data_IF_969612582732
#
_entry.id   IF_969612582732
#
_cell.length_a   1.000
_cell.length_b   1.000
_cell.length_c   1.000
_cell.angle_alpha   90.00
_cell.angle_beta   90.00
_cell.angle_gamma   90.00
#
_symmetry.space_group_name_H-M   'P 1'
#
loop_
_entity.id
_entity.type
_entity.pdbx_description
1 polymer ?
#
# COMPACT_ATOMS: atom_id res chain seq x y z
N UNK A 1 20.01 -28.43 13.42
CA UNK A 1 19.91 -27.32 12.73
C UNK A 1 19.41 -26.10 13.92
N UNK A 2 20.26 -25.25 14.30
CA UNK A 2 19.70 -24.36 14.97
C UNK A 2 18.54 -23.61 14.43
N UNK A 3 17.56 -23.63 15.51
CA UNK A 3 16.13 -23.21 15.51
C UNK A 3 16.62 -21.79 16.61
N UNK A 4 16.75 -21.07 15.50
CA UNK A 4 16.96 -19.23 16.06
C UNK A 4 15.96 -18.39 15.51
N UNK A 5 15.98 -18.07 17.04
CA UNK A 5 14.19 -16.78 17.21
C UNK A 5 15.21 -15.27 17.96
N UNK A 6 14.87 -14.62 16.89
CA UNK A 6 15.30 -13.26 17.09
C UNK A 6 13.65 -12.53 17.88
N UNK A 7 13.62 -11.92 18.97
CA UNK A 7 12.56 -11.45 19.26
C UNK A 7 12.94 -10.08 20.12
N UNK A 8 12.72 -9.10 19.76
CA UNK A 8 12.17 -7.20 20.30
C UNK A 8 11.12 -7.83 21.08
N UNK A 9 11.15 -7.24 22.15
CA UNK A 9 10.35 -6.94 23.34
C UNK A 9 9.87 -5.21 23.07
N UNK A 10 11.48 -4.60 23.27
CA UNK A 10 10.90 -2.98 23.10
C UNK A 10 10.74 -2.70 21.58
N UNK A 11 10.22 -1.78 21.62
CA UNK A 11 9.43 -0.92 20.37
C UNK A 11 11.03 -0.56 19.58
N UNK A 12 11.15 -0.76 18.02
CA UNK A 12 11.82 -0.05 17.33
C UNK A 12 11.32 1.09 16.55
N UNK A 13 11.68 2.28 16.44
CA UNK A 13 11.14 3.55 16.53
C UNK A 13 12.66 4.06 14.85
N UNK A 14 11.94 4.10 13.99
CA UNK A 14 12.69 4.55 12.70
C UNK A 14 12.70 5.59 11.71
N UNK A 15 12.96 6.60 11.86
CA UNK A 15 13.27 8.11 11.10
C UNK A 15 13.08 7.65 9.36
N UNK A 16 12.63 7.55 9.00
CA UNK A 16 12.56 7.37 7.60
C UNK A 16 11.71 8.44 6.74
N UNK A 17 11.92 8.58 5.45
CA UNK A 17 11.10 9.41 4.89
C UNK A 17 10.53 10.58 5.36
N UNK A 18 11.17 11.52 5.95
CA UNK A 18 10.97 12.36 6.54
C UNK A 18 9.66 12.37 7.80
N UNK A 19 9.43 11.05 8.69
CA UNK A 19 8.90 10.91 9.35
C UNK A 19 9.09 9.78 10.62
N UNK A 20 7.90 8.76 11.21
CA UNK A 20 8.14 8.40 11.91
C UNK A 20 7.72 6.67 11.50
N UNK A 21 8.80 5.33 11.32
CA UNK A 21 7.71 4.16 11.32
C UNK A 21 8.07 3.62 12.60
N UNK A 22 7.78 2.95 13.78
CA UNK A 22 7.53 2.19 14.64
C UNK A 22 7.16 0.85 14.35
N UNK A 23 7.88 -0.05 15.10
CA UNK A 23 7.77 -1.70 14.63
C UNK A 23 7.83 -1.61 16.05
N UNK A 24 6.50 -2.90 16.48
CA UNK A 24 6.60 -3.08 18.03
C UNK A 24 6.39 -5.19 17.82
N UNK A 25 6.45 -5.78 18.82
CA UNK A 25 6.36 -7.21 19.21
C UNK A 25 7.11 -7.76 17.62
N UNK A 26 8.07 -7.30 17.66
CA UNK A 26 9.16 -8.09 16.51
C UNK A 26 9.74 -9.25 16.58
N UNK A 27 8.96 -10.48 15.81
CA UNK A 27 9.45 -11.96 16.14
C UNK A 27 9.71 -12.33 14.63
N UNK A 28 11.17 -13.06 14.85
CA UNK A 28 11.47 -13.85 13.73
C UNK A 28 11.62 -15.26 14.12
N UNK A 29 11.51 -16.09 13.70
CA UNK A 29 11.85 -17.03 13.61
C UNK A 29 12.66 -17.83 12.56
N UNK A 30 13.58 -18.48 12.53
CA UNK A 30 13.90 -19.58 11.69
C UNK A 30 14.73 -18.52 10.46
N UNK A 31 14.95 -17.43 10.91
CA UNK A 31 15.44 -16.40 9.80
C UNK A 31 16.13 -16.97 8.74
N UNK A 32 17.03 -17.94 8.89
CA UNK A 32 18.57 -18.38 7.76
C UNK A 32 17.56 -20.14 7.60
N UNK A 33 16.61 -20.34 7.75
CA UNK A 33 16.17 -21.92 7.74
C UNK A 33 15.13 -22.09 6.25
N UNK A 34 14.47 -22.70 6.31
CA UNK A 34 13.79 -23.65 5.02
C UNK A 34 12.55 -22.91 4.96
N UNK A 35 11.48 -22.40 6.17
CA UNK A 35 10.50 -22.31 6.35
C UNK A 35 10.56 -20.76 7.62
N UNK A 36 10.99 -19.52 7.14
CA UNK A 36 11.09 -18.26 8.47
C UNK A 36 10.04 -18.00 8.46
N UNK A 37 9.51 -16.89 9.32
CA UNK A 37 8.26 -16.64 9.58
C UNK A 37 8.71 -15.18 10.71
N UNK A 38 7.94 -14.19 10.32
CA UNK A 38 7.90 -13.47 10.81
C UNK A 38 6.37 -12.64 11.53
N UNK A 39 6.30 -12.22 12.86
CA UNK A 39 5.70 -11.79 13.31
C UNK A 39 5.86 -9.81 13.79
N UNK A 40 4.86 -8.74 13.24
CA UNK A 40 5.24 -7.66 13.75
C UNK A 40 3.95 -6.55 14.14
N UNK A 41 3.91 -5.70 14.31
CA UNK A 41 2.99 -4.45 14.32
C UNK A 41 3.61 -3.39 13.89
N UNK A 42 3.07 -2.78 12.76
CA UNK A 42 3.71 -1.65 12.31
C UNK A 42 3.01 0.22 12.05
N UNK A 43 3.56 0.67 12.95
CA UNK A 43 2.83 2.36 12.66
C UNK A 43 3.66 3.02 11.80
N UNK A 44 2.75 3.58 10.94
CA UNK A 44 3.57 5.17 9.74
C UNK A 44 2.89 6.15 10.46
N UNK A 45 3.76 7.22 10.91
CA UNK A 45 3.20 8.37 11.02
C UNK A 45 3.66 9.45 10.34
N UNK A 46 3.05 9.91 9.29
CA UNK A 46 3.42 11.37 8.30
C UNK A 46 4.86 11.50 7.29
N UNK A 47 4.70 10.02 6.54
CA UNK A 47 5.83 9.65 5.94
C UNK A 47 5.57 10.74 4.51
N UNK A 48 6.89 11.55 4.12
CA UNK A 48 7.00 12.13 3.24
C UNK A 48 6.49 11.13 1.56
N UNK A 49 5.35 11.60 0.91
CA UNK A 49 4.80 11.15 -0.34
C UNK A 49 5.32 10.59 -0.92
N UNK A 50 6.04 11.77 -1.45
CA UNK A 50 6.79 12.01 -2.53
C UNK A 50 8.32 10.92 -2.27
N UNK A 51 8.96 10.25 -1.58
CA UNK A 51 9.89 10.19 -0.89
C UNK A 51 9.47 8.65 -0.72
N UNK A 52 7.99 8.30 -0.09
CA UNK A 52 7.72 6.99 -0.12
C UNK A 52 7.38 6.70 -1.49
N UNK A 53 6.85 7.10 -2.51
CA UNK A 53 6.50 6.83 -4.14
C UNK A 53 7.72 6.67 -4.74
N UNK A 54 8.89 7.35 -4.68
CA UNK A 54 9.99 7.03 -5.87
C UNK A 54 10.61 5.83 -5.07
N UNK A 55 10.65 5.79 -3.89
CA UNK A 55 11.43 4.24 -3.22
C UNK A 55 10.64 3.03 -3.67
N UNK A 56 9.54 2.75 -4.14
CA UNK A 56 8.78 2.19 -4.67
C UNK A 56 8.39 1.72 -6.50
N UNK A 57 9.25 2.79 -6.95
CA UNK A 57 8.75 3.21 -8.27
C UNK A 57 7.32 3.27 -8.60
N UNK A 58 6.64 3.59 -7.70
CA UNK A 58 4.72 3.84 -8.45
C UNK A 58 4.77 4.96 -9.01
N UNK A 59 5.98 5.72 -8.65
CA UNK A 59 5.69 7.66 -9.20
C UNK A 59 5.72 8.52 -8.53
N UNK A 60 5.51 9.75 -9.05
CA UNK A 60 5.46 10.81 -8.13
C UNK A 60 3.93 11.34 -7.61
N UNK A 61 3.59 11.27 -6.18
CA UNK A 61 2.74 11.57 -5.10
C UNK A 61 3.37 12.23 -4.18
N UNK A 62 2.81 13.76 -3.69
CA UNK A 62 2.62 14.97 -2.90
C UNK A 62 1.79 14.33 -2.01
N UNK A 63 2.28 14.39 -0.85
CA UNK A 63 1.15 14.57 0.62
C UNK A 63 1.89 13.74 1.74
N UNK A 64 1.20 13.54 2.62
CA UNK A 64 2.19 12.82 4.15
C UNK A 64 0.93 11.28 4.13
N UNK A 65 1.76 10.70 3.96
CA UNK A 65 1.13 9.13 4.33
C UNK A 65 1.47 9.04 6.38
N UNK A 66 0.11 8.21 6.25
CA UNK A 66 -0.05 7.71 7.74
C UNK A 66 -0.95 6.24 7.67
N UNK A 67 -0.49 5.53 8.50
CA UNK A 67 -1.43 4.18 8.46
C UNK A 67 -0.41 3.33 9.40
N UNK A 68 -0.83 1.80 8.98
CA UNK A 68 -0.24 0.92 9.88
C UNK A 68 -0.50 -0.82 9.01
N UNK A 69 0.21 -1.12 9.68
CA UNK A 69 0.09 -2.68 9.23
C UNK A 69 0.08 -3.73 10.60
N UNK A 70 -1.05 -3.88 11.38
CA UNK A 70 -1.17 -4.49 12.57
C UNK A 70 -1.33 -6.10 12.28
N UNK A 71 -1.37 -7.19 13.30
CA UNK A 71 -1.49 -8.84 13.09
C UNK A 71 -0.17 -9.30 11.48
N UNK A 72 0.89 -8.73 11.85
CA UNK A 72 1.32 -9.10 10.42
C UNK A 72 1.62 -10.46 10.59
N UNK A 73 1.82 -11.59 9.41
CA UNK A 73 2.37 -12.63 9.73
C UNK A 73 2.94 -12.94 8.48
N UNK A 74 4.15 -13.32 8.11
CA UNK A 74 5.05 -13.65 7.21
C UNK A 74 5.32 -14.87 7.54
N UNK A 75 5.03 -15.94 6.16
CA UNK A 75 5.73 -17.45 6.39
C UNK A 75 6.21 -17.31 5.03
N UNK A 76 7.65 -18.08 4.72
CA UNK A 76 8.28 -18.02 3.79
C UNK A 76 8.77 -16.42 3.30
N UNK A 77 8.83 -15.43 3.92
CA UNK A 77 8.62 -14.31 3.82
C UNK A 77 7.47 -13.58 3.01
N UNK A 78 6.27 -14.30 2.93
CA UNK A 78 5.25 -13.71 2.33
C UNK A 78 3.91 -13.61 3.09
N UNK A 79 3.61 -12.05 2.98
CA UNK A 79 2.31 -12.00 3.96
C UNK A 79 0.95 -13.48 4.13
N UNK A 80 0.78 -13.81 5.05
CA UNK A 80 -0.37 -14.48 5.26
C UNK A 80 -1.47 -14.17 5.96
N UNK A 81 -1.27 -13.13 6.98
CA UNK A 81 -2.35 -12.63 7.54
C UNK A 81 -1.68 -10.68 7.98
N UNK A 82 -2.74 -9.66 7.76
CA UNK A 82 -2.57 -8.65 8.76
C UNK A 82 -3.89 -7.97 8.20
N UNK A 83 -3.58 -6.66 8.83
CA UNK A 83 -4.66 -5.95 8.53
C UNK A 83 -3.76 -4.25 8.73
N UNK A 84 -3.45 -3.89 7.14
CA UNK A 84 -2.79 -2.74 7.22
C UNK A 84 -4.20 -1.41 6.39
N UNK A 85 -3.89 -0.46 6.61
CA UNK A 85 -4.69 0.34 6.26
C UNK A 85 -3.44 1.48 5.96
N UNK A 86 -3.51 2.40 5.07
CA UNK A 86 -2.53 3.60 5.05
C UNK A 86 -3.66 4.98 4.14
N UNK A 87 -3.48 6.21 4.51
CA UNK A 87 -4.24 7.01 3.93
C UNK A 87 -3.49 8.11 4.28
N UNK A 88 -3.56 9.65 3.05
CA UNK A 88 -3.04 10.54 3.20
C UNK A 88 -3.76 11.51 4.14
N UNK A 89 -3.39 12.85 4.92
CA UNK A 89 -3.82 13.26 5.57
C UNK A 89 -4.34 14.80 4.61
N UNK A 90 -5.68 15.51 5.16
CA UNK A 90 -5.99 16.58 4.79
C UNK A 90 -5.44 18.11 4.48
N UNK A 91 -4.60 17.88 5.53
CA UNK A 91 -4.04 19.14 6.13
C UNK A 91 -2.27 19.28 5.50
N UNK A 92 -2.02 18.27 4.69
CA UNK A 92 -0.68 18.19 4.04
C UNK A 92 -0.21 19.10 3.00
N UNK A 93 0.46 20.22 2.75
CA UNK A 93 0.67 21.40 1.83
C UNK A 93 0.36 20.94 0.64
N UNK A 94 0.74 19.84 0.28
CA UNK A 94 0.66 19.26 -1.10
C UNK A 94 -0.18 18.15 -1.54
N UNK A 95 -0.97 17.86 -2.57
CA UNK A 95 -1.52 17.25 -3.05
C UNK A 95 -1.91 16.84 -4.17
N UNK A 96 -0.28 16.20 -4.98
CA UNK A 96 -0.90 15.75 -6.59
C UNK A 96 -0.24 14.48 -6.54
N UNK A 97 -0.49 13.85 -8.12
CA UNK A 97 -0.34 12.65 -8.44
C UNK A 97 0.03 12.77 -9.24
N UNK A 98 0.97 11.92 -10.19
CA UNK A 98 1.52 12.06 -11.44
C UNK A 98 0.71 11.18 -12.49
N UNK A 99 0.98 11.38 -13.76
CA UNK A 99 0.17 10.66 -14.78
C UNK A 99 0.74 8.80 -14.48
N UNK A 100 2.16 8.64 -14.50
CA UNK A 100 2.89 7.32 -14.37
C UNK A 100 2.30 7.00 -13.32
N UNK A 101 2.18 7.89 -11.88
CA UNK A 101 1.43 7.20 -10.68
C UNK A 101 0.14 6.65 -10.91
N UNK A 102 -0.76 7.48 -11.51
CA UNK A 102 -2.42 6.82 -11.49
C UNK A 102 -1.89 5.72 -12.62
N UNK A 103 -1.20 5.68 -13.39
CA UNK A 103 -0.80 4.79 -14.66
C UNK A 103 -0.77 3.28 -13.58
N UNK A 104 0.40 3.13 -13.26
CA UNK A 104 0.85 2.51 -11.96
C UNK A 104 -0.23 1.72 -11.22
N UNK A 105 -0.76 2.34 -10.08
CA UNK A 105 -1.67 2.29 -9.41
C UNK A 105 -2.50 1.50 -10.18
N UNK A 106 -3.13 2.23 -11.29
CA UNK A 106 -4.04 1.31 -12.09
C UNK A 106 -4.11 0.17 -12.98
N UNK A 107 -2.64 -0.05 -13.18
CA UNK A 107 -2.26 -1.55 -13.51
C UNK A 107 -2.34 -2.26 -12.46
N UNK A 108 -1.68 -2.01 -11.12
CA UNK A 108 -1.85 -3.06 -10.02
C UNK A 108 -3.15 -3.26 -9.78
N UNK A 109 -4.09 -2.04 -9.67
CA UNK A 109 -5.49 -2.39 -9.25
C UNK A 109 -6.40 -2.86 -10.66
N UNK A 110 -5.86 -3.29 -11.97
CA UNK A 110 -6.40 -3.20 -12.90
C UNK A 110 -6.17 -4.81 -13.35
N UNK A 111 -5.26 -4.96 -13.03
CA UNK A 111 -4.63 -6.58 -13.22
C UNK A 111 -5.47 -7.65 -11.94
N UNK A 112 -5.69 -7.47 -10.77
CA UNK A 112 -6.12 -8.00 -9.81
C UNK A 112 -7.32 -7.63 -8.78
N UNK A 113 -7.37 -6.14 -8.83
CA UNK A 113 -8.17 -5.84 -7.92
C UNK A 113 -9.06 -4.25 -8.24
N UNK A 114 -9.66 -4.49 -9.89
CA UNK A 114 -10.52 -4.31 -10.60
C UNK A 114 -10.59 -2.96 -10.06
N UNK A 115 -9.54 -2.04 -9.64
CA UNK A 115 -9.47 -0.38 -10.25
C UNK A 115 -9.35 -0.10 -11.69
N UNK A 116 -10.58 1.28 -11.90
CA UNK A 116 -10.06 1.96 -12.80
C UNK A 116 -10.16 3.87 -12.47
N UNK A 117 -9.55 3.94 -13.57
CA UNK A 117 -9.85 5.38 -13.51
C UNK A 117 -10.78 6.05 -14.28
N UNK A 118 -11.79 6.83 -13.55
CA UNK A 118 -12.61 7.70 -14.35
C UNK A 118 -13.25 8.25 -15.41
N UNK A 119 -11.43 8.97 -15.31
CA UNK A 119 -11.34 9.84 -16.52
C UNK A 119 -10.20 9.93 -17.60
N UNK A 120 -10.41 10.25 -19.04
CA UNK A 120 -9.29 10.39 -19.73
C UNK A 120 -8.00 11.29 -19.85
N UNK A 121 -7.40 10.51 -19.00
CA UNK A 121 -5.85 11.45 -18.73
C UNK A 121 -5.19 12.39 -20.19
N UNK A 122 -5.47 13.11 -19.72
CA UNK A 122 -4.59 14.18 -21.08
C UNK A 122 -3.62 14.30 -21.17
N UNK A 123 -3.01 14.56 -22.65
CA UNK A 123 -1.57 14.85 -22.41
C UNK A 123 -0.93 15.51 -21.90
N UNK A 124 -1.58 16.99 -21.94
CA UNK A 124 -0.75 18.03 -21.45
C UNK A 124 -1.04 18.61 -20.01
N UNK A 125 -1.45 17.46 -19.41
CA UNK A 125 -1.66 17.20 -17.98
C UNK A 125 -0.27 16.39 -17.00
N UNK A 126 0.71 16.52 -16.07
CA UNK A 126 1.51 15.71 -15.97
C UNK A 126 1.04 15.70 -14.53
N UNK A 127 0.61 16.32 -14.18
CA UNK A 127 -0.10 16.22 -12.40
C UNK A 127 -1.53 16.53 -11.98
N UNK A 128 -1.89 15.85 -11.18
CA UNK A 128 -3.78 15.93 -11.09
C UNK A 128 -3.75 16.21 -9.30
N UNK A 129 -4.24 17.16 -8.89
CA UNK A 129 -4.73 17.45 -7.51
C UNK A 129 -5.80 16.12 -6.61
N UNK A 130 -5.34 15.91 -5.80
CA UNK A 130 -6.41 14.71 -5.12
C UNK A 130 -6.71 15.47 -3.68
N UNK A 131 -7.85 14.98 -3.22
CA UNK A 131 -8.48 15.19 -1.83
C UNK A 131 -7.86 14.59 -0.18
N UNK A 132 -7.92 12.91 -0.88
CA UNK A 132 -7.77 12.09 -0.22
C UNK A 132 -7.48 10.96 -0.93
N UNK A 133 -5.94 9.92 -0.45
CA UNK A 133 -5.93 8.83 -0.80
C UNK A 133 -5.23 8.10 0.19
N UNK A 134 -5.53 6.74 -0.36
CA UNK A 134 -5.61 5.79 1.17
C UNK A 134 -6.25 4.34 0.05
N UNK A 135 -5.53 3.32 0.88
CA UNK A 135 -5.98 1.81 1.13
C UNK A 135 -6.36 1.45 2.26
N UNK A 136 -6.89 0.04 2.35
CA UNK A 136 -6.47 -0.78 3.35
C UNK A 136 -7.05 -2.06 2.88
N UNK A 137 -5.95 -3.25 3.21
CA UNK A 137 -6.15 -4.57 3.29
C UNK A 137 -6.28 -5.08 4.51
N UNK A 138 -7.20 -6.20 4.83
CA UNK A 138 -7.63 -7.27 5.87
C UNK A 138 -7.42 -8.52 5.36
N UNK A 139 -5.85 -9.27 5.40
CA UNK A 139 -5.85 -10.58 4.66
C UNK A 139 -5.91 -11.61 5.37
N UNK A 140 -6.97 -12.59 4.82
CA UNK A 140 -7.19 -13.03 6.14
C UNK A 140 -7.88 -14.78 4.93
N UNK A 141 -7.33 -16.16 5.48
CA UNK A 141 -7.61 -17.20 4.16
C UNK A 141 -7.30 -16.92 3.30
N UNK A 142 -5.74 -16.49 2.76
CA UNK A 142 -5.87 -15.97 1.45
C UNK A 142 -6.43 -15.12 0.85
N UNK A 143 -7.66 -13.97 1.18
CA UNK A 143 -8.61 -12.95 0.91
C UNK A 143 -7.89 -11.80 1.28
N UNK A 144 -7.79 -10.61 0.50
CA UNK A 144 -7.51 -9.80 1.14
C UNK A 144 -8.54 -9.04 1.16
N UNK A 145 -9.29 -8.36 1.91
CA UNK A 145 -10.56 -7.23 1.52
C UNK A 145 -9.64 -5.92 1.91
N UNK A 146 -10.11 -5.65 0.58
CA UNK A 146 -9.65 -4.11 0.18
C UNK A 146 -10.79 -2.97 0.22
N UNK A 147 -10.43 -1.77 0.38
CA UNK A 147 -11.10 -0.82 0.88
C UNK A 147 -10.28 0.31 0.57
N UNK A 148 -11.24 1.45 0.80
CA UNK A 148 -10.51 2.46 0.14
C UNK A 148 -10.94 3.64 1.14
N UNK A 149 -10.60 5.21 1.28
CA UNK A 149 -10.53 6.18 1.74
C UNK A 149 -11.82 6.91 2.02
N UNK A 150 -13.07 6.60 1.16
CA UNK A 150 -14.19 6.45 0.97
C UNK A 150 -15.27 5.71 0.24
N UNK A 151 -16.28 5.24 0.21
CA UNK A 151 -17.17 4.72 -0.33
C UNK A 151 -17.51 5.45 -1.68
N UNK A 152 -17.82 4.72 -2.97
CA UNK A 152 -18.16 4.99 -4.20
C UNK A 152 -19.16 4.97 -4.36
N UNK A 153 -20.29 5.69 -5.25
CA UNK A 153 -21.68 5.64 -5.13
C UNK A 153 -22.12 4.06 -6.44
N UNK A 154 -21.14 3.55 -7.21
CA UNK A 154 -21.04 2.52 -7.64
C UNK A 154 -21.15 1.35 -7.26
N UNK A 155 -20.57 1.24 -5.88
CA UNK A 155 -20.84 0.20 -4.84
C UNK A 155 -19.22 -0.37 -4.56
N UNK A 156 -17.99 0.73 -4.95
CA UNK A 156 -17.12 0.21 -5.26
C UNK A 156 -16.29 1.67 -4.36
N UNK A 157 -14.76 1.72 -4.45
CA UNK A 157 -14.41 2.83 -3.04
C UNK A 157 -13.28 3.42 -3.68
N UNK A 158 -13.06 4.61 -3.04
CA UNK A 158 -12.16 5.59 -3.33
C UNK A 158 -10.55 5.10 -2.80
N UNK A 159 -9.67 4.96 -4.07
CA UNK A 159 -8.46 4.53 -3.81
C UNK A 159 -7.59 6.18 -3.79
N UNK A 160 -7.71 6.95 -4.86
CA UNK A 160 -7.95 8.05 -5.04
C UNK A 160 -9.51 9.00 -4.91
N UNK A 161 -8.96 9.73 -4.50
CA UNK A 161 -10.61 10.81 -4.77
C UNK A 161 -10.23 12.14 -4.91
N UNK A 162 -9.88 12.61 -6.67
CA UNK A 162 -9.61 13.73 -6.96
C UNK A 162 -10.36 14.97 -6.52
N UNK A 163 -9.25 15.81 -6.64
CA UNK A 163 -10.22 17.26 -6.18
C UNK A 163 -9.98 17.99 -7.36
N UNK A 164 -10.42 19.47 -7.33
CA UNK A 164 -10.37 20.58 -8.35
C UNK A 164 -10.33 20.08 -10.10
N UNK A 165 -9.86 20.69 -10.67
CA UNK A 165 -9.80 20.51 -12.16
C UNK A 165 -8.11 20.61 -12.91
N UNK A 166 -7.71 19.94 -13.57
CA UNK A 166 -8.61 18.43 -13.55
C UNK A 166 -8.52 17.86 -12.80
N UNK A 167 -9.70 16.99 -12.24
CA UNK A 167 -9.75 16.15 -11.66
C UNK A 167 -9.87 14.34 -12.13
N UNK A 168 -9.30 13.91 -10.81
CA UNK A 168 -9.26 12.25 -11.91
C UNK A 168 -9.48 11.31 -10.20
N UNK A 169 -10.06 10.40 -10.55
CA UNK A 169 -10.38 9.44 -9.38
C UNK A 169 -9.50 8.04 -10.03
N UNK A 170 -9.22 7.23 -9.13
CA UNK A 170 -9.09 6.08 -8.69
C UNK A 170 -10.18 5.34 -7.78
N UNK A 171 -11.30 4.20 -8.50
CA UNK A 171 -12.23 3.91 -7.95
C UNK A 171 -11.80 2.05 -8.19
N UNK A 172 -11.79 1.68 -7.12
CA UNK A 172 -11.86 0.03 -6.44
C UNK A 172 -13.13 -0.53 -6.69
N UNK A 173 -13.10 -1.14 -7.58
CA UNK A 173 -14.77 -2.08 -7.73
C UNK A 173 -14.43 -3.29 -6.96
N UNK A 174 -13.34 -4.32 -6.84
CA UNK A 174 -13.52 -5.16 -6.16
C UNK A 174 -13.07 -5.34 -4.75
N UNK A 175 -13.53 -5.88 -3.54
CA UNK A 175 -13.45 -5.75 -2.30
C UNK A 175 -12.98 -7.06 -2.29
N UNK A 176 -12.68 -8.12 -2.79
CA UNK A 176 -12.14 -9.41 -2.46
C UNK A 176 -10.87 -9.82 -3.57
N UNK A 177 -9.72 -10.39 -3.12
CA UNK A 177 -8.40 -10.29 -3.72
C UNK A 177 -8.25 -11.43 -3.25
N UNK A 178 -8.01 -12.25 -4.38
CA UNK A 178 -7.23 -13.77 -4.37
C UNK A 178 -5.73 -13.32 -4.25
N UNK A 179 -5.10 -13.40 -2.63
CA UNK A 179 -3.68 -12.98 -2.30
C UNK A 179 -2.59 -13.78 -2.54
N UNK A 180 -2.39 -15.19 -2.76
CA UNK A 180 -2.08 -15.98 -3.41
C UNK A 180 -1.62 -15.90 -5.31
N UNK A 181 -2.78 -15.36 -5.65
CA UNK A 181 -2.49 -15.13 -7.20
C UNK A 181 -1.98 -13.82 -7.37
N UNK A 182 -2.47 -13.13 -6.29
CA UNK A 182 -2.05 -11.17 -6.82
C UNK A 182 -0.30 -11.21 -6.52
N UNK A 183 -0.48 -12.04 -5.57
CA UNK A 183 2.25 -12.48 -5.07
C UNK A 183 2.83 -13.15 -6.14
N UNK A 184 2.01 -14.11 -7.18
CA UNK A 184 2.69 -14.85 -7.75
C UNK A 184 2.91 -13.59 -9.27
N UNK A 185 1.81 -13.62 -9.59
CA UNK A 185 1.68 -12.74 -10.86
C UNK A 185 2.99 -10.85 -10.80
N UNK A 186 3.03 -10.47 -9.51
CA UNK A 186 3.41 -9.45 -9.39
C UNK A 186 5.26 -10.31 -8.97
N UNK A 187 5.54 -11.06 -8.75
CA UNK A 187 6.36 -12.11 -8.52
C UNK A 187 6.84 -12.58 -10.31
N UNK A 188 6.14 -12.91 -10.78
CA UNK A 188 6.59 -13.16 -11.97
C UNK A 188 6.98 -11.16 -12.80
N UNK A 189 6.38 -10.48 -13.04
CA UNK A 189 6.45 -9.31 -13.51
C UNK A 189 7.98 -8.67 -13.17
N UNK A 190 8.36 -9.20 -11.54
CA UNK A 190 9.80 -8.41 -11.43
C UNK A 190 10.62 -9.72 -11.96
N UNK A 191 10.38 -10.80 -12.08
CA UNK A 191 11.58 -12.06 -12.62
C UNK A 191 11.62 -11.52 -14.04
N UNK A 192 10.64 -11.38 -14.74
CA UNK A 192 10.41 -10.89 -15.88
C UNK A 192 11.32 -9.49 -16.53
N UNK A 193 11.93 -9.17 -15.72
CA UNK A 193 12.85 -7.67 -15.91
C UNK A 193 14.26 -8.08 -15.83
#
# INVERSE_FOLDING_TARGET
MQAGVIAFTGGIEIRAFSGLIALRELVIERPFGTLPALAAQVDATRLDLAQVTAAFDIGHMEGELSGWMHDLRLLDWRPVAMDARFFTHDDAPQRRISQRAVENLSSLGGSVGGALVSNTILPMFETFPYERAGLACRLSNNICHLDGVAPHESGGFYIVEGRGLPRLNIIGHRRLVDWPRLIAQLADMVAGS
#
